data_IF_986972211301
#
_entry.id   IF_986972211301
#
_cell.length_a   1.000
_cell.length_b   1.000
_cell.length_c   1.000
_cell.angle_alpha   90.00
_cell.angle_beta   90.00
_cell.angle_gamma   90.00
#
_symmetry.space_group_name_H-M   'P 1'
#
loop_
_entity.id
_entity.type
_entity.pdbx_description
1 polymer ?
#
# COMPACT_ATOMS: atom_id res chain seq x y z
N UNK A 1 -5.26 5.43 -11.18
CA UNK A 1 -6.78 5.12 -10.72
C UNK A 1 -6.48 5.02 -9.17
N UNK A 2 -6.09 4.28 -8.91
CA UNK A 2 -5.52 4.60 -7.27
C UNK A 2 -5.08 5.57 -6.58
N UNK A 3 -3.76 5.88 -7.29
CA UNK A 3 -2.66 7.16 -6.81
C UNK A 3 -3.59 8.45 -6.77
N UNK A 4 -4.55 8.83 -7.45
CA UNK A 4 -5.58 9.90 -7.23
C UNK A 4 -6.71 10.06 -6.02
N UNK A 5 -6.50 8.83 -5.56
CA UNK A 5 -7.50 9.03 -4.50
C UNK A 5 -7.36 9.39 -3.02
N UNK A 6 -8.13 10.55 -2.55
CA UNK A 6 -7.44 11.43 -1.55
C UNK A 6 -7.38 10.60 -0.22
N UNK A 7 -9.42 9.32 -0.31
CA UNK A 7 -9.36 9.46 0.99
C UNK A 7 -8.33 7.98 1.34
N UNK A 8 -8.08 7.90 2.96
CA UNK A 8 -7.58 6.35 3.14
C UNK A 8 -8.01 5.13 2.53
N UNK A 9 -6.91 3.83 2.09
CA UNK A 9 -7.55 2.60 1.42
C UNK A 9 -7.00 1.72 2.12
N UNK A 10 -7.87 0.71 2.19
CA UNK A 10 -7.39 -0.32 3.53
C UNK A 10 -7.46 -1.53 2.58
N UNK A 11 -6.77 -2.47 2.14
CA UNK A 11 -6.76 -3.13 1.54
C UNK A 11 -6.57 -4.79 2.78
N UNK A 12 -8.08 -5.55 2.64
CA UNK A 12 -7.80 -7.12 3.05
C UNK A 12 -7.74 -7.83 2.00
N UNK A 13 -6.88 -8.66 2.31
CA UNK A 13 -6.16 -9.93 1.65
C UNK A 13 -6.31 -11.16 1.96
N UNK A 14 -6.65 -12.17 0.85
CA UNK A 14 -6.87 -13.38 1.86
C UNK A 14 -6.94 -14.36 0.39
N UNK A 15 -6.87 -15.47 0.68
CA UNK A 15 -6.50 -16.84 -0.62
C UNK A 15 -5.19 -16.13 -1.43
N UNK A 16 -5.21 -16.40 -2.43
CA UNK A 16 -4.74 -15.62 -3.66
C UNK A 16 -4.56 -14.19 -4.07
N UNK A 17 -3.33 -13.69 -3.95
CA UNK A 17 -3.35 -11.63 -4.31
C UNK A 17 -2.17 -12.14 -5.47
N UNK A 18 -2.21 -12.18 -6.51
CA UNK A 18 -1.72 -12.56 -7.74
C UNK A 18 -2.00 -11.40 -8.67
N UNK A 19 -0.70 -10.99 -9.71
CA UNK A 19 -0.18 -9.95 -10.56
C UNK A 19 -0.76 -8.59 -10.16
N UNK A 20 -1.73 -8.21 -10.41
CA UNK A 20 -2.41 -6.96 -10.57
C UNK A 20 -3.29 -6.56 -8.86
N UNK A 21 -3.62 -8.05 -8.33
CA UNK A 21 -4.19 -8.39 -6.82
C UNK A 21 -3.15 -7.83 -6.29
N UNK A 22 -1.88 -8.10 -6.28
CA UNK A 22 -0.60 -7.46 -5.59
C UNK A 22 -0.01 -5.79 -5.84
N UNK A 23 -0.47 -5.42 -7.15
CA UNK A 23 -0.14 -3.96 -7.93
C UNK A 23 -1.42 -3.12 -7.25
N UNK A 24 -2.46 -3.94 -6.75
CA UNK A 24 -3.10 -2.75 -6.45
C UNK A 24 -3.54 -3.06 -4.67
N UNK A 25 -2.94 -3.62 -4.28
CA UNK A 25 -2.39 -3.81 -2.84
C UNK A 25 -1.34 -2.83 -2.73
N UNK A 26 -0.28 -3.01 -2.93
CA UNK A 26 0.32 -2.09 -2.96
C UNK A 26 0.68 -0.49 -3.12
N UNK A 27 -0.69 -0.15 -3.57
CA UNK A 27 -1.56 1.02 -4.36
C UNK A 27 -2.49 1.29 -2.76
N UNK A 28 -2.60 0.15 -1.85
CA UNK A 28 -3.59 0.87 -0.86
C UNK A 28 -2.37 1.39 0.31
N UNK A 29 -3.19 1.87 1.49
CA UNK A 29 -2.54 2.49 2.43
C UNK A 29 -1.66 1.70 3.34
N UNK A 30 -2.96 0.70 3.70
CA UNK A 30 -2.75 0.17 4.80
C UNK A 30 -2.97 -1.36 4.37
N UNK A 31 -2.39 -2.86 4.85
CA UNK A 31 -2.95 -3.65 4.20
C UNK A 31 -2.90 -4.99 5.12
N UNK A 32 -3.93 -5.62 5.17
CA UNK A 32 -3.89 -6.96 6.66
C UNK A 32 -4.16 -7.75 5.39
N UNK A 33 -3.59 -9.12 5.94
CA UNK A 33 -3.81 -10.09 5.20
C UNK A 33 -3.97 -11.29 6.29
N UNK A 34 -5.07 -12.01 5.79
CA UNK A 34 -5.44 -13.12 6.54
C UNK A 34 -4.18 -14.56 6.51
N UNK A 35 -3.57 -15.23 7.42
CA UNK A 35 -2.46 -15.88 7.89
C UNK A 35 -2.62 -17.17 6.46
N UNK A 36 -3.52 -17.67 5.85
CA UNK A 36 -3.65 -18.39 4.67
C UNK A 36 -3.15 -17.47 3.65
N UNK A 37 -2.49 -16.38 3.47
CA UNK A 37 -2.98 -15.75 1.85
C UNK A 37 -1.79 -15.46 1.51
N UNK A 38 -1.45 -15.92 -0.02
CA UNK A 38 -0.39 -16.15 -1.07
C UNK A 38 -0.21 -14.93 -1.99
N UNK A 39 1.03 -14.52 -2.21
CA UNK A 39 1.20 -13.46 -3.01
C UNK A 39 2.26 -13.68 -4.35
N UNK A 40 2.17 -13.29 -5.51
CA UNK A 40 2.98 -13.69 -6.65
C UNK A 40 2.49 -12.52 -7.48
N UNK A 41 3.65 -12.25 -8.23
CA UNK A 41 3.76 -11.62 -9.91
C UNK A 41 3.70 -12.76 -10.73
N UNK A 42 3.15 -12.84 -11.57
CA UNK A 42 3.12 -14.25 -12.71
C UNK A 42 3.17 -13.60 -14.48
N UNK A 43 3.77 -12.53 -14.15
CA UNK A 43 3.80 -11.45 -15.35
C UNK A 43 4.55 -12.15 -16.50
N UNK A 44 6.10 -12.50 -15.65
CA UNK A 44 7.13 -12.80 -16.35
C UNK A 44 7.15 -14.38 -16.73
N UNK A 45 6.51 -14.78 -16.23
CA UNK A 45 6.06 -16.30 -16.73
C UNK A 45 5.22 -16.20 -17.88
N UNK A 46 4.29 -15.02 -18.25
CA UNK A 46 3.82 -14.98 -19.40
C UNK A 46 4.45 -13.77 -20.25
N UNK A 47 5.22 -13.89 -20.59
CA UNK A 47 5.94 -12.81 -21.16
C UNK A 47 6.09 -11.34 -21.08
N UNK A 48 5.35 -11.10 -19.91
CA UNK A 48 4.99 -9.48 -19.74
C UNK A 48 5.76 -9.12 -18.59
N UNK A 49 5.54 -7.77 -18.40
CA UNK A 49 5.73 -7.06 -17.21
C UNK A 49 5.08 -6.41 -16.10
N UNK A 50 4.64 -6.37 -15.01
CA UNK A 50 3.63 -5.46 -14.21
C UNK A 50 3.82 -4.02 -15.14
N UNK A 51 2.62 -3.69 -15.22
CA UNK A 51 2.01 -2.99 -15.90
C UNK A 51 1.04 -1.45 -15.00
N UNK A 52 0.76 -1.93 -14.34
CA UNK A 52 -0.27 -1.18 -13.28
C UNK A 52 0.03 -0.52 -12.24
N UNK A 53 1.53 -0.60 -12.21
CA UNK A 53 2.72 -0.10 -11.46
C UNK A 53 3.22 -0.31 -10.43
N UNK A 54 3.04 -1.70 -10.36
CA UNK A 54 3.83 -3.15 -9.60
C UNK A 54 5.00 -2.39 -9.81
N UNK A 55 6.26 -2.81 -10.99
CA UNK A 55 7.36 -2.29 -10.34
C UNK A 55 7.78 -0.89 -9.52
N UNK A 56 6.95 0.01 -9.39
CA UNK A 56 7.02 1.26 -9.14
C UNK A 56 6.24 1.40 -7.61
N UNK A 57 5.64 0.73 -6.88
CA UNK A 57 4.57 0.74 -6.04
C UNK A 57 5.17 -0.51 -5.08
N UNK A 58 5.61 -1.54 -5.35
CA UNK A 58 6.35 -2.45 -4.70
C UNK A 58 7.79 -2.29 -4.52
N UNK A 59 8.69 -1.67 -5.52
CA UNK A 59 9.60 -1.42 -4.35
C UNK A 59 10.06 -0.21 -3.18
N UNK A 60 8.59 0.41 -3.13
CA UNK A 60 8.36 0.93 -2.24
C UNK A 60 8.00 0.90 -0.78
N UNK A 61 7.72 -0.62 -1.24
CA UNK A 61 6.86 -1.36 0.15
C UNK A 61 8.23 -2.22 0.70
N UNK A 62 8.48 -3.07 -0.37
CA UNK A 62 9.58 -4.34 -0.12
C UNK A 62 11.26 -4.46 -0.21
N UNK A 63 11.12 -2.71 -0.90
CA UNK A 63 12.63 -2.44 -1.52
C UNK A 63 12.54 -2.93 -2.68
N UNK A 64 13.91 -2.61 -3.48
CA UNK A 64 14.24 -2.87 -4.62
C UNK A 64 14.54 -4.19 -4.71
N UNK A 65 15.19 -4.70 -3.93
CA UNK A 65 15.91 -6.18 -4.21
C UNK A 65 15.13 -6.98 -4.13
N UNK A 66 14.21 -7.50 -3.14
CA UNK A 66 13.08 -8.06 -3.26
C UNK A 66 12.10 -7.79 -4.02
N UNK A 67 12.20 -6.25 -4.48
CA UNK A 67 10.35 -6.41 -5.56
C UNK A 67 11.19 -6.82 -6.71
N UNK A 68 12.69 -7.17 -7.22
CA UNK A 68 13.52 -7.59 -8.40
C UNK A 68 13.14 -9.24 -8.19
N UNK A 69 13.73 -9.53 -7.06
CA UNK A 69 13.24 -10.97 -6.88
C UNK A 69 12.50 -11.49 -6.95
N UNK A 70 10.89 -10.96 -6.23
CA UNK A 70 9.62 -11.39 -6.34
C UNK A 70 9.38 -11.43 -7.99
N UNK A 71 9.29 -9.99 -8.53
CA UNK A 71 9.06 -10.29 -10.08
C UNK A 71 9.61 -11.22 -11.10
N UNK A 72 11.16 -11.15 -10.80
CA UNK A 72 11.84 -11.79 -11.96
C UNK A 72 11.44 -13.39 -11.90
N UNK A 73 11.60 -13.62 -10.02
CA UNK A 73 11.30 -15.06 -10.36
C UNK A 73 9.95 -15.41 -10.52
N UNK A 74 9.15 -14.98 -10.00
CA UNK A 74 7.57 -15.66 -10.04
C UNK A 74 7.37 -16.43 -8.94
N UNK A 75 8.39 -16.43 -7.91
CA UNK A 75 7.79 -17.33 -6.83
C UNK A 75 6.66 -16.60 -6.00
N UNK A 76 6.03 -17.68 -5.11
CA UNK A 76 4.94 -17.42 -4.35
C UNK A 76 5.89 -16.96 -2.76
N UNK A 77 5.08 -16.01 -2.16
CA UNK A 77 5.38 -15.34 -0.71
C UNK A 77 4.12 -15.68 -0.07
N UNK A 78 4.08 -16.35 1.16
CA UNK A 78 3.38 -16.73 2.07
C UNK A 78 3.07 -15.12 2.63
N UNK A 79 1.97 -15.38 3.90
CA UNK A 79 1.35 -14.23 4.75
C UNK A 79 2.92 -13.93 5.50
N UNK A 80 3.25 -15.13 6.29
CA UNK A 80 4.73 -15.10 7.09
C UNK A 80 5.69 -14.27 6.74
N UNK A 81 5.76 -14.58 5.60
CA UNK A 81 7.16 -13.84 4.28
C UNK A 81 7.21 -12.71 3.91
N UNK A 82 5.31 -12.38 3.69
CA UNK A 82 4.70 -10.73 3.30
C UNK A 82 4.63 -10.02 4.13
N UNK A 83 4.67 -10.32 5.74
CA UNK A 83 4.77 -9.32 6.55
C UNK A 83 6.60 -8.80 7.27
N UNK A 84 7.59 -9.81 7.21
CA UNK A 84 8.82 -9.45 6.85
C UNK A 84 9.05 -8.86 6.07
N UNK A 85 8.73 -8.97 5.22
CA UNK A 85 9.64 -8.28 3.82
C UNK A 85 8.47 -6.38 3.61
N UNK A 86 7.42 -6.27 4.44
CA UNK A 86 6.73 -5.26 4.75
C UNK A 86 5.95 -5.15 3.70
N UNK A 87 5.19 -6.30 2.94
CA UNK A 87 4.85 -6.48 1.55
C UNK A 87 3.09 -6.19 1.94
N UNK A 88 2.84 -6.67 3.64
CA UNK A 88 2.04 -6.50 4.76
C UNK A 88 1.85 -6.08 5.35
N UNK A 89 1.10 -4.94 6.12
CA UNK A 89 1.02 -4.64 7.59
C UNK A 89 0.60 -5.12 8.51
N UNK A 90 -0.17 -6.38 8.39
CA UNK A 90 -0.74 -6.64 9.18
C UNK A 90 -0.86 -8.30 9.03
N UNK A 91 -0.97 -9.22 9.51
CA UNK A 91 -1.43 -10.97 9.48
C UNK A 91 -2.34 -11.22 10.50
N UNK A 92 -3.89 -11.91 10.06
CA UNK A 92 -3.92 -11.91 10.88
C UNK A 92 -5.10 -13.55 11.04
N UNK A 93 -5.87 -14.16 11.73
CA UNK A 93 -6.47 -15.64 10.96
C UNK A 93 -7.38 -14.31 9.70
N UNK A 94 -8.29 -16.20 9.37
CA UNK A 94 -9.21 -15.22 8.31
C UNK A 94 -10.19 -14.86 8.57
N UNK A 95 -11.03 -15.29 10.54
CA UNK A 95 -11.81 -14.88 10.64
C UNK A 95 -12.01 -13.22 11.05
N UNK A 96 -10.59 -13.00 11.04
CA UNK A 96 -10.51 -11.87 11.72
C UNK A 96 -10.39 -10.72 10.91
N UNK A 97 -10.52 -10.66 9.82
CA UNK A 97 -9.69 -9.56 8.71
C UNK A 97 -10.55 -8.85 8.52
N UNK A 98 -11.98 -8.84 8.48
CA UNK A 98 -13.25 -7.91 8.23
C UNK A 98 -13.07 -7.17 9.64
N UNK A 99 -13.38 -7.86 10.67
CA UNK A 99 -12.93 -7.18 12.27
C UNK A 99 -11.44 -5.98 12.17
N UNK A 100 -10.64 -6.43 11.94
CA UNK A 100 -9.48 -6.13 11.82
C UNK A 100 -9.18 -4.77 10.92
N UNK A 101 -9.84 -4.75 9.99
CA UNK A 101 -10.16 -3.31 8.74
C UNK A 101 -11.26 -2.59 9.46
N UNK A 102 -12.61 -2.68 9.98
CA UNK A 102 -12.96 -2.07 10.36
C UNK A 102 -12.64 -1.28 11.68
N UNK A 103 -11.96 -1.80 12.19
CA UNK A 103 -11.50 -1.11 13.55
C UNK A 103 -10.34 -0.07 13.28
N UNK A 104 -9.28 -0.30 12.17
CA UNK A 104 -8.88 0.90 11.36
C UNK A 104 -9.72 1.74 10.77
N UNK A 105 -10.94 1.45 9.78
CA UNK A 105 -11.48 1.99 9.49
C UNK A 105 -12.40 3.13 10.00
N UNK A 106 -12.79 2.33 11.61
CA UNK A 106 -13.84 3.28 12.00
C UNK A 106 -12.63 4.25 13.00
N UNK A 107 -11.49 3.87 13.09
CA UNK A 107 -10.47 5.09 13.64
C UNK A 107 -10.07 5.94 13.07
N UNK A 108 -10.61 6.31 11.69
CA UNK A 108 -10.10 6.83 10.50
C UNK A 108 -11.60 7.69 10.34
N UNK A 109 -12.43 7.41 10.18
CA UNK A 109 -13.75 8.19 10.24
C UNK A 109 -14.02 9.31 12.04
N UNK A 110 -13.48 9.38 12.66
CA UNK A 110 -13.17 10.02 13.47
C UNK A 110 -12.05 11.29 13.13
N UNK A 111 -11.50 11.52 12.38
CA UNK A 111 -10.81 12.47 11.54
C UNK A 111 -11.38 13.21 10.60
N UNK A 112 -10.97 14.43 10.75
CA UNK A 112 -11.19 15.11 9.42
C UNK A 112 -10.96 14.99 8.08
N UNK A 113 -11.86 14.54 7.03
CA UNK A 113 -11.36 13.88 5.99
C UNK A 113 -10.18 15.01 5.34
N UNK A 114 -10.30 16.49 5.41
CA UNK A 114 -9.20 16.92 4.43
C UNK A 114 -7.67 17.02 5.19
N UNK A 115 -7.74 16.70 6.68
CA UNK A 115 -6.61 16.39 7.26
C UNK A 115 -5.75 14.88 6.64
N UNK A 116 -6.49 13.89 6.74
CA UNK A 116 -6.63 12.50 5.69
C UNK A 116 -6.22 12.24 4.36
N UNK A 117 -6.43 13.42 3.82
CA UNK A 117 -6.38 13.88 2.10
C UNK A 117 -4.72 14.66 2.33
N UNK A 118 -4.77 15.16 3.10
CA UNK A 118 -3.35 16.15 3.26
C UNK A 118 -2.29 14.96 3.77
N UNK A 119 -2.87 14.67 4.73
CA UNK A 119 -1.27 13.50 4.93
C UNK A 119 -0.81 12.44 4.11
N UNK A 120 -2.02 12.29 3.73
CA UNK A 120 -1.65 10.71 2.66
C UNK A 120 -0.79 11.91 1.61
N UNK A 121 -1.17 12.62 0.60
CA UNK A 121 -0.97 13.65 0.07
C UNK A 121 0.89 14.50 0.45
N UNK A 122 1.09 14.27 1.61
CA UNK A 122 2.32 15.01 1.91
C UNK A 122 3.29 13.62 1.93
N UNK A 123 2.86 12.55 2.23
CA UNK A 123 3.36 10.85 1.93
C UNK A 123 4.01 10.71 0.67
N UNK A 124 2.58 10.26 0.01
CA UNK A 124 2.41 9.88 -1.37
C UNK A 124 3.78 10.54 -2.35
N UNK A 125 3.16 12.27 -2.33
CA UNK A 125 3.89 12.92 -2.88
C UNK A 125 5.35 13.86 -2.59
N UNK A 126 5.55 13.36 -1.32
CA UNK A 126 7.22 13.52 -0.80
C UNK A 126 8.07 12.15 -1.63
N UNK A 127 7.41 11.33 -1.98
CA UNK A 127 8.24 10.07 -2.43
C UNK A 127 8.96 10.22 -4.11
N UNK A 128 8.47 11.24 -4.63
CA UNK A 128 9.08 11.62 -5.68
C UNK A 128 9.37 12.84 -5.83
N UNK A 129 9.36 13.39 -4.50
CA UNK A 129 10.12 15.26 -4.82
C UNK A 129 11.35 15.23 -4.10
N UNK A 130 12.03 14.68 -3.14
CA UNK A 130 12.95 14.43 -2.43
C UNK A 130 13.03 15.24 -0.89
N UNK A 131 13.48 14.97 -0.35
CA UNK A 131 13.65 15.78 0.87
C UNK A 131 13.26 17.17 1.33
N UNK A 132 13.67 17.67 0.93
CA UNK A 132 13.60 19.35 0.75
C UNK A 132 12.15 19.66 0.29
N UNK A 133 11.68 19.54 -1.03
CA UNK A 133 10.59 19.79 -1.85
C UNK A 133 9.65 18.98 -0.83
N UNK A 134 9.55 17.76 -0.48
CA UNK A 134 8.48 17.03 0.20
C UNK A 134 8.19 17.77 1.43
N UNK A 135 9.17 18.75 2.46
CA UNK A 135 9.05 19.56 3.38
C UNK A 135 7.99 20.92 2.74
N UNK A 136 8.45 21.30 1.93
CA UNK A 136 8.00 22.35 1.52
C UNK A 136 6.36 21.93 1.23
N UNK A 137 6.28 21.20 0.48
CA UNK A 137 4.74 20.50 0.54
C UNK A 137 4.14 20.21 1.48
N UNK A 138 4.64 19.59 2.19
CA UNK A 138 4.16 19.11 3.83
C UNK A 138 3.58 20.74 4.38
N UNK A 139 4.82 21.77 4.45
CA UNK A 139 4.20 22.96 5.25
C UNK A 139 3.20 23.36 4.14
N UNK A 140 2.82 23.49 3.07
CA UNK A 140 1.75 23.93 2.06
C UNK A 140 0.68 23.29 2.40
N UNK A 141 0.64 22.37 2.60
CA UNK A 141 -0.46 21.20 2.99
C UNK A 141 -0.92 22.06 4.40
N UNK A 142 -0.15 21.77 5.47
CA UNK A 142 -0.08 22.41 6.90
C UNK A 142 -1.00 23.88 6.99
N UNK A 143 0.05 24.84 6.44
CA UNK A 143 -1.18 26.13 6.07
C UNK A 143 -2.43 26.19 5.98
N UNK A 144 -2.66 25.47 4.82
CA UNK A 144 -4.05 25.26 4.38
C UNK A 144 -4.96 24.81 5.43
N UNK A 145 -4.67 23.08 5.99
CA UNK A 145 -5.18 22.83 6.93
C UNK A 145 -5.59 23.86 8.20
N UNK A 146 -4.52 24.50 8.64
CA UNK A 146 -4.90 25.72 9.52
C UNK A 146 -5.87 26.72 9.29
N UNK A 147 -6.06 27.15 8.47
CA UNK A 147 -6.96 28.24 7.29
C UNK A 147 -8.60 27.32 7.46
N UNK A 148 -8.29 26.60 7.26
CA UNK A 148 -9.99 25.85 7.10
C UNK A 148 -10.60 25.13 8.63
N UNK A 149 -10.08 25.07 9.71
CA UNK A 149 -10.17 24.79 10.95
C UNK A 149 -11.02 25.80 11.82
#
# INVERSE_FOLDING_TARGET
LFLSIQKPLIAKLHGYVIGSGVEIAALCDIRIAADSSIFRMPEVALGMIPAAGGTQTLRNLVGPDRALEMIMTNRLVDAREAIKIRLVDRVVSREMLDSSAEVIAGGLTKIKPELLASIKSSVMRGLDLGLERGIQHEKRNSYHIAKIN
#
